data_IF_771105512005
#
_entry.id   IF_771105512005
#
_cell.length_a   1.000
_cell.length_b   1.000
_cell.length_c   1.000
_cell.angle_alpha   90.00
_cell.angle_beta   90.00
_cell.angle_gamma   90.00
#
_symmetry.space_group_name_H-M   'P 1'
#
loop_
_entity.id
_entity.type
_entity.pdbx_description
1 polymer ?
#
# COMPACT_ATOMS: atom_id res chain seq x y z
N UNK A 1 -32.42 -14.87 26.81
CA UNK A 1 -31.18 -14.77 26.65
C UNK A 1 -30.99 -12.99 26.79
N UNK A 2 -30.39 -12.11 27.41
CA UNK A 2 -30.00 -11.36 27.74
C UNK A 2 -28.87 -10.62 26.95
N UNK A 3 -29.20 -9.74 25.60
CA UNK A 3 -29.02 -9.14 24.99
C UNK A 3 -27.76 -8.25 25.30
N UNK A 4 -26.55 -8.70 25.66
CA UNK A 4 -25.10 -7.48 26.08
C UNK A 4 -25.16 -6.85 24.98
N UNK A 5 -25.56 -5.33 25.66
CA UNK A 5 -25.29 -4.19 24.72
C UNK A 5 -24.25 -4.51 24.17
N UNK A 6 -23.35 -3.94 23.05
CA UNK A 6 -22.42 -3.66 22.34
C UNK A 6 -20.94 -3.13 23.05
N UNK A 7 -20.15 -3.29 23.03
CA UNK A 7 -18.93 -2.63 23.64
C UNK A 7 -18.94 -1.18 22.87
N UNK A 8 -18.91 -0.24 23.45
CA UNK A 8 -18.20 1.19 22.71
C UNK A 8 -16.61 0.84 22.54
N UNK A 9 -16.67 1.56 21.25
CA UNK A 9 -14.79 1.46 20.85
C UNK A 9 -15.03 2.96 21.58
N UNK A 10 -13.17 2.79 22.10
CA UNK A 10 -12.70 4.29 21.82
C UNK A 10 -12.26 4.97 21.02
N UNK A 11 -12.05 6.53 21.40
CA UNK A 11 -11.10 6.93 20.47
C UNK A 11 -10.54 6.53 19.55
N UNK A 12 -9.32 5.82 19.86
CA UNK A 12 -8.46 5.50 19.49
C UNK A 12 -8.41 4.19 18.41
N UNK A 13 -9.46 3.33 18.81
CA UNK A 13 -9.85 2.63 18.06
C UNK A 13 -10.66 3.24 16.71
N UNK A 14 -11.65 3.96 16.98
CA UNK A 14 -12.11 4.60 16.00
C UNK A 14 -10.77 5.43 14.99
N UNK A 15 -9.86 5.76 15.52
CA UNK A 15 -9.04 6.79 14.77
C UNK A 15 -8.52 5.61 13.75
N UNK A 16 -7.61 4.69 14.55
CA UNK A 16 -6.68 3.79 14.02
C UNK A 16 -8.06 2.77 13.22
N UNK A 17 -8.91 2.57 12.83
CA UNK A 17 -9.91 2.07 11.68
C UNK A 17 -9.85 3.17 10.87
N UNK A 18 -9.98 4.37 10.69
CA UNK A 18 -10.08 5.19 9.54
C UNK A 18 -9.04 5.19 9.42
N UNK A 19 -8.45 5.37 10.02
CA UNK A 19 -6.48 5.56 8.76
C UNK A 19 -6.48 4.36 8.27
N UNK A 20 -6.42 2.84 8.87
CA UNK A 20 -6.24 1.71 7.92
C UNK A 20 -7.52 2.05 7.29
N UNK A 21 -8.45 2.30 7.08
CA UNK A 21 -9.51 2.05 5.68
C UNK A 21 -8.83 3.46 4.61
N UNK A 22 -8.63 4.40 5.39
CA UNK A 22 -8.21 5.72 4.42
C UNK A 22 -6.66 5.67 3.24
N UNK A 23 -6.32 4.50 4.03
CA UNK A 23 -4.52 4.33 3.61
C UNK A 23 -5.16 2.80 2.28
N UNK A 24 -6.29 1.63 2.30
CA UNK A 24 -6.60 0.92 1.90
C UNK A 24 -7.42 1.49 0.74
N UNK A 25 -7.99 2.61 0.49
CA UNK A 25 -8.80 3.25 -0.30
C UNK A 25 -7.75 4.14 -1.13
N UNK A 26 -6.84 4.99 -0.28
CA UNK A 26 -5.70 5.31 -1.51
C UNK A 26 -4.70 4.61 -2.36
N UNK A 27 -4.09 3.09 -1.59
CA UNK A 27 -3.70 2.05 -2.50
C UNK A 27 -4.89 1.94 -3.34
N UNK A 28 -6.21 1.76 -3.65
CA UNK A 28 -6.91 1.46 -4.47
C UNK A 28 -7.35 2.44 -5.73
N UNK A 29 -7.36 4.02 -5.44
CA UNK A 29 -7.39 5.34 -5.90
C UNK A 29 -5.59 5.38 -6.64
N UNK A 30 -4.55 4.93 -6.05
CA UNK A 30 -3.33 4.94 -7.17
C UNK A 30 -3.13 3.65 -7.84
N UNK A 31 -3.69 2.58 -7.84
CA UNK A 31 -3.77 1.45 -8.70
C UNK A 31 -4.57 1.84 -9.77
N UNK A 32 -5.39 2.78 -9.86
CA UNK A 32 -6.43 3.03 -10.85
C UNK A 32 -5.40 4.07 -11.49
N UNK A 33 -5.09 4.79 -10.66
CA UNK A 33 -4.32 6.30 -11.28
C UNK A 33 -3.18 6.09 -12.13
N UNK A 34 -2.64 4.70 -11.58
CA UNK A 34 -0.98 4.46 -12.26
C UNK A 34 -1.73 3.67 -13.69
N UNK A 35 -2.49 2.55 -13.31
CA UNK A 35 -2.92 2.25 -14.86
C UNK A 35 -3.30 3.28 -15.79
N UNK A 36 -3.91 4.36 -15.87
CA UNK A 36 -4.12 5.18 -16.54
C UNK A 36 -2.97 6.24 -17.17
N UNK A 37 -2.21 6.53 -15.77
CA UNK A 37 -0.61 7.26 -16.18
C UNK A 37 0.11 6.50 -16.92
N UNK A 38 0.51 5.01 -16.50
CA UNK A 38 1.25 4.02 -16.99
C UNK A 38 1.50 4.17 -18.45
N UNK A 39 0.84 3.89 -19.20
CA UNK A 39 1.36 3.94 -20.51
C UNK A 39 1.77 4.94 -21.28
N UNK A 40 1.34 6.35 -21.65
CA UNK A 40 1.81 7.76 -21.28
C UNK A 40 3.18 8.21 -20.53
N UNK A 41 3.66 8.06 -19.44
CA UNK A 41 5.03 8.17 -18.28
C UNK A 41 5.45 6.81 -19.49
N UNK A 42 5.07 6.09 -19.79
CA UNK A 42 6.38 5.06 -20.40
C UNK A 42 6.62 5.27 -21.92
N UNK A 43 5.68 6.09 -22.30
CA UNK A 43 6.29 6.58 -23.71
C UNK A 43 7.28 7.69 -23.67
N UNK A 44 7.15 8.49 -22.40
CA UNK A 44 8.20 9.57 -22.70
C UNK A 44 9.89 9.06 -21.32
N UNK A 45 9.38 8.54 -20.90
CA UNK A 45 10.77 7.58 -19.77
C UNK A 45 11.36 6.43 -20.90
N UNK A 46 10.97 5.73 -21.78
CA UNK A 46 11.96 4.53 -22.09
C UNK A 46 13.09 5.23 -23.04
N UNK A 47 12.66 6.43 -24.30
CA UNK A 47 13.24 7.15 -25.04
C UNK A 47 14.53 7.68 -23.51
N UNK A 48 14.20 8.19 -22.41
CA UNK A 48 14.87 9.27 -22.25
C UNK A 48 16.06 7.91 -21.40
N UNK A 49 15.38 7.22 -21.31
CA UNK A 49 16.47 5.37 -21.00
C UNK A 49 17.35 4.90 -21.95
N UNK A 50 17.16 5.38 -23.51
CA UNK A 50 18.03 5.07 -24.23
C UNK A 50 17.03 3.42 -24.44
N UNK A 51 15.79 2.97 -24.35
CA UNK A 51 15.28 2.01 -24.89
C UNK A 51 14.05 2.24 -26.15
N UNK A 52 13.38 1.60 -26.83
CA UNK A 52 12.45 1.83 -27.70
C UNK A 52 11.51 1.73 -26.73
N UNK A 53 10.45 2.50 -27.44
CA UNK A 53 9.18 3.16 -27.40
C UNK A 53 7.54 2.76 -28.19
N UNK A 54 7.93 1.16 -28.59
CA UNK A 54 6.95 0.62 -28.99
C UNK A 54 5.90 0.13 -28.46
N UNK A 55 4.43 -0.16 -29.02
CA UNK A 55 3.56 -0.82 -28.10
C UNK A 55 3.94 -2.04 -27.21
N UNK A 56 4.96 -2.45 -28.11
CA UNK A 56 5.49 -3.75 -27.41
C UNK A 56 6.38 -3.58 -26.27
N UNK A 57 7.07 -2.66 -26.40
CA UNK A 57 8.73 -2.56 -25.54
C UNK A 57 7.28 -1.56 -24.03
N UNK A 58 6.32 -0.92 -24.12
CA UNK A 58 5.85 -0.54 -23.09
C UNK A 58 4.92 -0.68 -22.49
N UNK A 59 4.41 -2.18 -22.78
CA UNK A 59 3.55 -3.18 -22.68
C UNK A 59 4.58 -4.25 -21.75
N UNK A 60 5.76 -4.21 -22.09
CA UNK A 60 6.81 -4.95 -21.71
C UNK A 60 6.89 -4.37 -20.46
N UNK A 61 7.82 -3.05 -20.35
CA UNK A 61 7.89 -2.16 -19.31
C UNK A 61 6.98 -1.86 -17.92
N UNK A 62 5.92 -1.87 -18.67
CA UNK A 62 5.10 -2.16 -17.82
C UNK A 62 4.77 -3.26 -16.58
N UNK A 63 4.61 -4.10 -17.74
CA UNK A 63 4.69 -5.37 -16.89
C UNK A 63 5.54 -5.70 -16.06
N UNK A 64 6.54 -5.51 -16.69
CA UNK A 64 8.51 -5.41 -15.55
C UNK A 64 8.08 -4.57 -14.10
N UNK A 65 7.43 -3.43 -14.86
CA UNK A 65 7.23 -2.53 -13.46
C UNK A 65 6.19 -2.53 -12.35
N UNK A 66 4.83 -3.66 -12.83
CA UNK A 66 4.09 -4.36 -12.07
C UNK A 66 4.82 -5.63 -11.16
N UNK A 67 5.57 -5.88 -11.77
CA UNK A 67 6.26 -7.73 -11.29
C UNK A 67 7.14 -6.97 -9.83
N UNK A 68 7.94 -5.64 -9.87
CA UNK A 68 8.40 -5.16 -8.95
C UNK A 68 7.69 -4.85 -8.02
N UNK A 69 6.71 -3.68 -8.14
CA UNK A 69 5.49 -3.33 -7.52
C UNK A 69 5.26 -4.89 -6.24
N UNK A 70 4.64 -5.81 -6.88
CA UNK A 70 3.99 -6.99 -6.77
C UNK A 70 5.27 -7.96 -5.80
N UNK A 71 6.78 -7.65 -6.18
CA UNK A 71 7.93 -8.55 -5.49
C UNK A 71 7.90 -7.64 -3.96
N UNK A 72 7.56 -6.20 -4.31
CA UNK A 72 7.65 -5.67 -2.84
C UNK A 72 6.71 -5.53 -1.84
N UNK A 73 5.38 -5.63 -2.67
CA UNK A 73 4.54 -6.34 -1.59
C UNK A 73 4.31 -7.56 -1.66
N UNK A 74 5.48 -8.35 -1.64
CA UNK A 74 5.51 -9.61 -1.23
C UNK A 74 6.53 -9.63 -0.41
N UNK A 75 7.24 -8.53 -0.11
CA UNK A 75 8.28 -8.53 0.99
C UNK A 75 7.12 -7.61 2.79
N UNK A 76 6.09 -8.00 2.36
CA UNK A 76 4.94 -7.83 3.68
C UNK A 76 5.93 -8.59 4.48
N UNK A 77 5.61 -9.68 4.72
CA UNK A 77 6.04 -10.58 5.82
C UNK A 77 7.41 -10.31 6.60
N UNK A 78 7.83 -9.38 6.21
CA UNK A 78 8.97 -8.41 6.94
C UNK A 78 8.77 -7.73 8.01
N UNK A 79 7.27 -6.88 7.76
CA UNK A 79 6.64 -6.43 8.56
C UNK A 79 5.94 -6.84 9.97
N UNK A 80 5.52 -8.24 9.70
CA UNK A 80 5.27 -9.15 11.25
C UNK A 80 6.60 -8.66 12.42
N UNK A 81 8.01 -9.23 12.06
CA UNK A 81 8.88 -9.47 12.75
C UNK A 81 9.14 -7.58 13.49
N UNK A 82 9.13 -6.45 12.82
CA UNK A 82 9.33 -5.38 12.76
C UNK A 82 8.03 -4.74 13.80
N UNK A 83 6.59 -5.22 13.28
CA UNK A 83 5.95 -4.76 14.03
C UNK A 83 5.54 -5.10 15.55
N UNK A 84 6.47 -6.27 15.59
CA UNK A 84 6.58 -7.38 16.75
C UNK A 84 7.43 -6.49 17.94
N UNK A 85 8.60 -5.60 17.38
CA UNK A 85 9.14 -4.88 18.08
C UNK A 85 8.91 -3.46 18.39
N UNK A 86 8.46 -3.19 17.54
CA UNK A 86 8.17 -1.26 17.45
C UNK A 86 7.02 -1.13 17.91
N UNK A 87 5.83 -2.32 17.39
CA UNK A 87 4.44 -1.59 17.89
C UNK A 87 3.48 -1.69 16.48
N UNK A 88 2.53 -2.24 16.55
CA UNK A 88 1.76 -2.41 15.51
C UNK A 88 1.52 -0.38 14.69
N UNK A 89 0.80 0.13 15.51
CA UNK A 89 0.49 1.68 15.10
C UNK A 89 1.96 2.43 14.60
N UNK A 90 3.02 2.28 14.92
CA UNK A 90 4.33 2.86 14.64
C UNK A 90 4.32 1.92 13.33
N UNK A 91 4.51 1.04 13.31
CA UNK A 91 5.04 -0.16 11.72
C UNK A 91 3.78 0.64 10.75
N UNK A 92 2.49 0.30 10.97
CA UNK A 92 1.42 1.22 10.22
C UNK A 92 1.56 2.09 9.60
N UNK A 93 1.88 3.48 10.59
CA UNK A 93 2.63 4.70 10.26
C UNK A 93 3.45 5.01 9.15
N UNK A 94 4.28 4.02 9.73
CA UNK A 94 5.84 4.22 8.70
C UNK A 94 5.31 3.30 7.28
N UNK A 95 4.60 2.62 7.13
CA UNK A 95 4.44 2.13 5.57
C UNK A 95 3.45 2.77 5.12
N UNK A 96 2.64 3.52 5.57
CA UNK A 96 1.89 4.08 4.85
C UNK A 96 2.92 5.53 4.24
N UNK A 97 3.81 6.14 4.89
CA UNK A 97 4.88 7.00 4.91
C UNK A 97 5.47 7.01 3.99
N UNK A 98 6.04 5.30 3.75
CA UNK A 98 6.97 4.82 2.97
C UNK A 98 6.13 4.53 1.44
N UNK A 99 5.58 4.13 1.34
CA UNK A 99 4.15 4.10 0.32
C UNK A 99 3.93 5.17 -0.27
N UNK A 100 3.65 6.53 0.52
CA UNK A 100 3.33 8.02 -0.02
C UNK A 100 4.30 8.55 -0.48
N UNK A 101 5.16 8.43 0.49
CA UNK A 101 6.65 9.68 -0.24
C UNK A 101 7.36 8.83 -1.49
N UNK A 102 7.08 7.78 -1.63
CA UNK A 102 8.05 6.97 -3.13
C UNK A 102 6.66 6.77 -4.12
N UNK A 103 5.40 6.73 -3.95
CA UNK A 103 4.44 6.93 -4.78
C UNK A 103 4.57 8.49 -5.33
N UNK A 104 4.52 9.65 -4.84
CA UNK A 104 4.39 10.92 -5.24
C UNK A 104 6.13 10.70 -5.86
N UNK A 105 7.15 10.44 -5.68
CA UNK A 105 8.48 10.22 -5.69
C UNK A 105 8.81 9.55 -7.35
N UNK A 106 7.55 8.78 -7.45
CA UNK A 106 7.40 7.96 -8.77
C UNK A 106 6.83 9.06 -9.71
N UNK A 107 6.11 10.22 -9.35
CA UNK A 107 5.82 11.35 -10.05
C UNK A 107 6.78 12.15 -10.56
N UNK A 108 8.19 12.43 -10.14
CA UNK A 108 9.18 12.92 -10.55
C UNK A 108 10.30 12.22 -11.06
N UNK A 109 10.06 10.77 -11.58
CA UNK A 109 10.93 10.01 -12.45
C UNK A 109 11.76 10.84 -13.23
N UNK A 110 12.93 10.59 -13.78
CA UNK A 110 13.30 11.05 -15.00
C UNK A 110 13.82 9.87 -16.09
N UNK A 111 13.41 8.53 -15.60
CA UNK A 111 13.81 7.62 -16.23
C UNK A 111 13.17 6.40 -15.89
N UNK A 112 13.06 5.30 -16.59
CA UNK A 112 12.04 4.20 -16.21
C UNK A 112 12.81 3.14 -15.11
N UNK A 113 14.25 3.91 -14.56
CA UNK A 113 14.77 3.08 -13.54
C UNK A 113 14.75 3.31 -12.43
N UNK A 114 14.63 4.82 -12.49
CA UNK A 114 13.85 5.67 -11.10
C UNK A 114 12.49 5.22 -10.65
N UNK A 115 11.83 5.23 -11.79
CA UNK A 115 10.03 4.66 -11.63
C UNK A 115 10.18 3.73 -11.33
N UNK A 116 11.05 2.36 -11.67
CA UNK A 116 11.34 0.67 -11.32
C UNK A 116 11.50 0.82 -9.59
N UNK A 117 12.66 1.51 -9.08
CA UNK A 117 13.05 1.46 -8.11
C UNK A 117 12.00 2.45 -6.92
N UNK A 118 11.12 3.14 -7.36
CA UNK A 118 9.95 3.66 -6.59
C UNK A 118 9.07 2.70 -6.15
N UNK A 119 8.89 2.15 -7.44
CA UNK A 119 7.53 1.20 -7.58
C UNK A 119 7.85 0.50 -6.52
N UNK A 120 9.14 -0.61 -6.86
CA UNK A 120 9.51 -1.44 -5.85
C UNK A 120 9.23 -1.19 -4.68
N UNK A 121 9.58 0.36 -3.68
CA UNK A 121 9.79 0.77 -2.63
C UNK A 121 8.88 0.78 -2.51
N UNK A 122 7.60 1.57 -3.19
CA UNK A 122 6.08 2.11 -2.91
C UNK A 122 5.56 0.65 -2.63
N UNK A 123 5.70 -0.77 -3.37
CA UNK A 123 5.32 -2.25 -3.08
C UNK A 123 5.16 -2.29 -1.95
N UNK A 124 6.93 -2.24 -1.33
CA UNK A 124 7.20 -2.50 0.61
C UNK A 124 6.12 -2.11 1.30
N UNK A 125 5.60 -0.81 1.16
CA UNK A 125 5.56 0.26 1.90
C UNK A 125 4.00 0.05 2.28
N UNK A 126 3.23 -0.61 0.62
CA UNK A 126 1.23 -0.83 0.66
C UNK A 126 1.55 -2.25 1.43
N UNK A 127 2.43 -3.19 1.21
CA UNK A 127 2.59 -4.79 2.01
C UNK A 127 2.63 -4.85 3.49
N UNK A 128 3.07 -3.54 4.07
CA UNK A 128 3.51 -3.29 5.27
C UNK A 128 1.88 -2.92 5.61
N UNK A 129 1.03 -1.99 5.04
CA UNK A 129 -0.20 -1.43 5.61
C UNK A 129 -1.26 -2.80 5.41
N UNK A 130 -0.99 -3.51 4.41
CA UNK A 130 -2.00 -4.67 4.44
C UNK A 130 -1.87 -5.76 5.40
N UNK A 131 -0.66 -5.87 5.82
CA UNK A 131 -0.32 -6.74 7.04
C UNK A 131 -0.96 -6.20 8.11
N UNK A 132 -1.13 -5.24 8.23
CA UNK A 132 -1.10 -4.15 9.85
C UNK A 132 -2.29 -4.05 10.01
N UNK A 133 -3.06 -3.04 9.03
CA UNK A 133 -4.29 -2.97 8.92
C UNK A 133 -5.67 -3.57 9.78
N UNK A 134 -5.81 -5.12 8.92
CA UNK A 134 -6.03 -6.13 9.52
C UNK A 134 -5.91 -6.64 10.81
N UNK A 135 -4.56 -7.03 11.08
CA UNK A 135 -4.04 -7.55 12.11
C UNK A 135 -4.31 -5.69 13.72
N UNK A 136 -4.36 -4.74 13.48
CA UNK A 136 -5.00 -3.65 13.96
C UNK A 136 -6.19 -3.76 14.45
N UNK A 137 -7.32 -4.12 13.54
CA UNK A 137 -8.48 -4.24 13.87
C UNK A 137 -8.68 -5.83 15.01
N UNK A 138 -7.76 -6.59 14.13
CA UNK A 138 -8.17 -7.87 15.07
C UNK A 138 -7.58 -7.80 16.73
N UNK A 139 -6.80 -7.46 16.78
CA UNK A 139 -6.05 -7.22 18.27
C UNK A 139 -6.47 -5.98 18.89
N UNK A 140 -6.89 -4.58 18.46
CA UNK A 140 -7.32 -3.92 19.17
C UNK A 140 -8.91 -3.54 19.24
N UNK A 141 -9.42 -4.32 18.21
CA UNK A 141 -11.26 -4.24 18.48
C UNK A 141 -11.87 -4.93 19.69
N UNK A 142 -12.86 -5.12 20.19
CA UNK A 142 -13.51 -5.80 20.88
C UNK A 142 -13.84 -7.02 20.62
N UNK A 143 -13.84 -8.55 21.32
CA UNK A 143 -14.17 -9.69 20.73
C UNK A 143 -15.59 -9.73 20.09
N UNK A 144 -16.83 -8.63 20.47
CA UNK A 144 -18.33 -8.78 20.39
C UNK A 144 -17.85 -8.00 18.59
N UNK A 145 -16.91 -7.29 18.45
CA UNK A 145 -17.15 -5.93 17.15
C UNK A 145 -16.35 -6.05 16.44
N UNK A 146 -15.10 -7.44 16.55
CA UNK A 146 -14.35 -7.99 15.68
C UNK A 146 -14.49 -8.16 14.44
N UNK A 147 -15.50 -8.70 14.30
CA UNK A 147 -15.95 -9.42 13.25
C UNK A 147 -16.46 -8.61 12.00
N UNK A 148 -17.58 -7.39 13.18
CA UNK A 148 -18.09 -6.29 12.28
C UNK A 148 -16.39 -5.38 11.45
N UNK A 149 -15.94 -5.23 12.37
CA UNK A 149 -14.00 -4.24 12.18
C UNK A 149 -13.60 -5.07 10.65
N UNK A 150 -13.40 -6.15 10.42
CA UNK A 150 -12.92 -6.71 9.86
C UNK A 150 -13.76 -6.99 8.48
N UNK A 151 -15.40 -6.45 8.83
CA UNK A 151 -15.99 -6.90 7.13
C UNK A 151 -16.06 -5.01 6.85
N UNK A 152 -15.30 -4.30 7.67
CA UNK A 152 -15.67 -2.68 7.45
C UNK A 152 -14.55 -2.36 6.63
N UNK A 153 -13.17 -3.34 6.78
CA UNK A 153 -12.37 -2.87 6.11
C UNK A 153 -12.36 -3.54 4.86
#
# INVERSE_FOLDING_TARGET
MTAIAPTKLNRQQILGFWAAWSGWTLDGMDSVIYALVLSPALKELLPQSGMANGPADIAFAGSILFALFLMGWGLSFLWGPIADRFGRTKCLAASILIFSVFTGAAALSQNVWELALFRFLAGIGIGGEWAMAGTYVAEAWPEDRRKQGAGYL
#
